data_IF_767678684122
#
_entry.id   IF_767678684122
#
_cell.length_a   1.000
_cell.length_b   1.000
_cell.length_c   1.000
_cell.angle_alpha   90.00
_cell.angle_beta   90.00
_cell.angle_gamma   90.00
#
_symmetry.space_group_name_H-M   'P 1'
#
loop_
_entity.id
_entity.type
_entity.pdbx_description
1 polymer ?
#
# COMPACT_ATOMS: atom_id res chain seq x y z
N UNK A 1 7.83 -0.26 -19.59
CA UNK A 1 6.56 0.13 -18.99
C UNK A 1 7.59 1.01 -18.20
N UNK A 2 6.90 2.82 -17.74
CA UNK A 2 7.75 3.45 -16.81
C UNK A 2 7.12 3.44 -16.02
N UNK A 3 7.71 2.58 -14.58
CA UNK A 3 6.85 2.93 -13.64
C UNK A 3 7.44 4.13 -13.05
N UNK A 4 5.86 4.48 -11.92
CA UNK A 4 6.15 5.83 -11.83
C UNK A 4 5.79 5.75 -10.27
N UNK A 5 5.69 6.79 -9.27
CA UNK A 5 5.00 6.42 -7.72
C UNK A 5 4.38 8.27 -7.74
N UNK A 6 3.06 7.64 -7.92
CA UNK A 6 1.86 8.56 -7.96
C UNK A 6 1.15 8.86 -6.25
N UNK A 7 0.89 9.49 -5.71
CA UNK A 7 0.23 9.77 -4.85
C UNK A 7 -1.53 10.29 -5.59
N UNK A 8 -2.85 9.69 -4.77
CA UNK A 8 -3.72 10.36 -4.99
C UNK A 8 -4.16 11.22 -5.23
N UNK A 9 -5.08 11.84 -6.31
CA UNK A 9 -5.36 13.32 -6.76
C UNK A 9 -6.70 13.83 -5.84
N UNK A 10 -6.87 15.37 -5.60
CA UNK A 10 -7.76 15.39 -4.48
C UNK A 10 -8.87 16.10 -5.86
N UNK A 11 -10.33 16.05 -5.29
CA UNK A 11 -11.20 17.21 -6.29
C UNK A 11 -11.50 18.75 -6.06
N UNK A 12 -11.02 19.36 -6.88
CA UNK A 12 -11.82 20.87 -7.38
C UNK A 12 -13.02 21.22 -8.40
N UNK A 13 -13.89 21.77 -8.57
CA UNK A 13 -14.56 22.09 -9.85
C UNK A 13 -14.82 23.27 -10.27
N UNK A 14 -14.36 23.76 -11.29
CA UNK A 14 -15.25 24.87 -11.97
C UNK A 14 -14.87 25.14 -13.55
N UNK A 15 -15.50 26.00 -14.05
CA UNK A 15 -15.53 25.50 -15.73
C UNK A 15 -15.30 26.82 -16.26
N UNK A 16 -14.84 26.99 -18.03
CA UNK A 16 -13.97 26.40 -18.99
C UNK A 16 -13.10 27.60 -19.96
N UNK A 17 -11.93 27.44 -20.67
CA UNK A 17 -12.32 27.52 -21.83
C UNK A 17 -10.59 27.05 -22.22
N UNK A 18 -10.26 26.92 -23.54
CA UNK A 18 -9.11 26.25 -24.31
C UNK A 18 -8.29 27.30 -25.41
N UNK A 19 -7.45 27.00 -26.21
CA UNK A 19 -6.08 26.87 -25.54
C UNK A 19 -4.90 27.19 -26.65
N UNK A 20 -3.44 27.04 -26.58
CA UNK A 20 -2.42 26.73 -27.62
C UNK A 20 -1.53 26.59 -27.42
N UNK A 21 -0.81 25.32 -26.85
CA UNK A 21 0.26 24.36 -27.91
C UNK A 21 1.51 24.81 -28.55
N UNK A 22 2.78 24.43 -28.28
CA UNK A 22 3.73 23.66 -28.96
C UNK A 22 4.82 23.53 -28.30
N UNK A 23 5.54 22.11 -28.45
CA UNK A 23 6.48 21.68 -29.23
C UNK A 23 7.68 21.55 -29.57
N UNK A 24 8.97 20.52 -28.89
CA UNK A 24 10.02 20.45 -29.42
C UNK A 24 10.97 20.31 -28.51
N UNK A 25 12.18 19.33 -27.79
CA UNK A 25 11.80 17.94 -28.78
C UNK A 25 13.69 18.12 -28.82
N UNK A 26 14.02 16.59 -28.92
CA UNK A 26 15.53 16.52 -29.09
C UNK A 26 17.08 16.87 -28.33
N UNK A 27 17.97 15.53 -28.20
CA UNK A 27 17.91 14.32 -27.92
C UNK A 27 19.53 13.92 -27.53
N UNK A 28 19.97 13.05 -27.43
CA UNK A 28 21.42 11.92 -27.63
C UNK A 28 22.65 12.31 -26.44
N UNK A 29 21.98 10.75 -25.96
CA UNK A 29 23.45 10.24 -25.30
C UNK A 29 24.87 10.02 -25.42
N UNK A 30 25.54 9.19 -24.31
CA UNK A 30 26.56 8.69 -24.40
C UNK A 30 26.73 8.11 -23.35
N UNK A 31 28.12 7.00 -23.34
CA UNK A 31 27.65 5.08 -22.32
C UNK A 31 28.92 5.54 -21.67
N UNK A 32 28.70 5.15 -20.33
CA UNK A 32 30.31 4.51 -19.90
C UNK A 32 29.84 3.67 -19.01
N UNK A 33 30.14 2.15 -18.84
CA UNK A 33 29.93 1.18 -18.18
C UNK A 33 30.96 1.19 -17.13
N UNK A 34 30.71 1.22 -15.60
CA UNK A 34 31.00 1.18 -14.44
C UNK A 34 30.10 -0.13 -13.93
N UNK A 35 31.13 -1.37 -13.84
CA UNK A 35 30.67 -2.43 -12.54
C UNK A 35 30.75 -1.85 -11.42
N UNK A 36 29.27 -1.03 -10.96
CA UNK A 36 29.06 -0.55 -9.52
C UNK A 36 28.00 -1.42 -9.06
N UNK A 37 28.27 -2.18 -7.76
CA UNK A 37 27.32 -2.73 -7.14
C UNK A 37 26.33 -2.01 -6.63
N UNK A 38 25.59 -0.99 -7.64
CA UNK A 38 24.35 0.35 -6.89
C UNK A 38 23.02 -0.71 -7.02
N UNK A 39 22.78 -0.41 -5.71
CA UNK A 39 21.79 -0.87 -5.20
C UNK A 39 20.30 -0.18 -6.20
N UNK A 40 20.08 -0.60 -7.06
CA UNK A 40 19.25 -0.68 -8.31
C UNK A 40 18.09 0.21 -7.56
N UNK A 41 17.92 1.19 -8.33
CA UNK A 41 16.46 2.15 -7.62
C UNK A 41 15.30 1.07 -7.66
N UNK A 42 15.12 1.36 -6.42
CA UNK A 42 14.04 0.55 -5.42
C UNK A 42 12.94 1.04 -6.09
N UNK A 43 12.12 -0.04 -6.78
CA UNK A 43 10.90 0.59 -7.56
C UNK A 43 9.43 0.44 -6.58
N UNK A 44 9.01 1.55 -6.65
CA UNK A 44 7.34 1.69 -6.45
C UNK A 44 6.79 0.32 -6.71
N UNK A 45 5.91 -0.43 -5.92
CA UNK A 45 4.83 -1.13 -6.75
C UNK A 45 3.63 -0.80 -6.43
N UNK A 46 2.77 -0.95 -7.68
CA UNK A 46 1.75 -0.64 -7.20
C UNK A 46 0.54 -1.54 -8.10
N UNK A 47 -0.34 -1.75 -7.66
CA UNK A 47 -1.59 -2.31 -8.04
C UNK A 47 -3.00 -1.73 -7.97
N UNK A 48 -3.96 -1.78 -8.39
CA UNK A 48 -5.17 -1.69 -7.91
C UNK A 48 -6.40 -2.35 -8.61
N UNK A 49 -6.06 -3.78 -9.45
CA UNK A 49 -6.70 -4.41 -9.51
C UNK A 49 -7.71 -4.38 -10.19
N UNK A 50 -7.86 -3.20 -10.87
CA UNK A 50 -8.98 -3.03 -11.62
C UNK A 50 -9.24 -3.80 -13.02
N UNK A 51 -8.05 -4.15 -13.57
CA UNK A 51 -7.38 -4.70 -14.73
C UNK A 51 -8.22 -6.37 -13.94
N UNK A 52 -8.79 -6.79 -13.14
CA UNK A 52 -9.19 -8.39 -12.90
C UNK A 52 -8.16 -9.26 -12.99
N UNK A 53 -6.44 -9.28 -12.86
CA UNK A 53 -5.46 -9.82 -12.74
C UNK A 53 -4.51 -10.08 -11.65
N UNK A 54 -3.58 -10.64 -11.19
CA UNK A 54 -2.53 -10.50 -10.53
C UNK A 54 -1.66 -10.79 -10.76
N UNK A 55 -1.15 -10.20 -12.11
CA UNK A 55 0.31 -10.40 -12.91
C UNK A 55 1.33 -9.90 -12.11
N UNK A 56 2.65 -10.33 -12.00
CA UNK A 56 3.75 -9.99 -11.28
C UNK A 56 3.59 -10.66 -10.27
N UNK A 57 2.54 -11.03 -9.43
CA UNK A 57 2.40 -11.50 -8.04
C UNK A 57 2.57 -13.00 -8.08
N UNK A 58 3.00 -13.14 -6.88
CA UNK A 58 3.46 -15.26 -6.45
C UNK A 58 2.22 -15.44 -5.07
N UNK A 59 1.70 -16.09 -6.10
CA UNK A 59 0.51 -16.50 -4.67
C UNK A 59 1.24 -17.49 -3.88
N UNK A 60 1.06 -17.63 -2.86
CA UNK A 60 1.17 -17.73 -1.52
C UNK A 60 0.17 -19.08 -1.42
N UNK A 61 -0.09 -20.14 -1.30
CA UNK A 61 -0.65 -20.93 -1.37
C UNK A 61 -0.14 -22.25 -1.08
N UNK A 62 0.73 -22.32 0.25
CA UNK A 62 1.48 -23.79 1.51
C UNK A 62 0.46 -25.30 1.01
N UNK A 63 -0.63 -24.72 1.07
CA UNK A 63 -1.24 -25.88 1.30
C UNK A 63 -2.18 -26.53 -0.24
N UNK A 64 -1.60 -25.95 -1.50
CA UNK A 64 -1.94 -26.36 -2.53
C UNK A 64 -1.82 -27.74 -2.48
N UNK A 65 -0.51 -28.12 -2.43
CA UNK A 65 0.13 -29.39 -2.83
C UNK A 65 -0.64 -30.58 -2.00
N UNK A 66 -1.45 -30.44 -0.90
CA UNK A 66 -2.40 -31.08 -0.45
C UNK A 66 -3.88 -31.24 -0.72
N UNK A 67 -4.50 -30.49 -1.61
CA UNK A 67 -5.40 -30.29 -2.39
C UNK A 67 -5.94 -29.21 -2.11
N UNK A 68 -5.95 -28.33 -1.10
CA UNK A 68 -6.21 -27.11 -0.30
C UNK A 68 -5.95 -25.95 -0.64
N UNK A 69 -5.50 -25.53 -2.24
CA UNK A 69 -5.08 -24.61 -2.78
C UNK A 69 -6.23 -23.17 -1.95
N UNK A 70 -5.63 -22.10 -1.74
CA UNK A 70 -5.67 -20.88 -1.92
C UNK A 70 -6.54 -20.33 -3.05
N UNK A 71 -7.90 -20.04 -3.05
CA UNK A 71 -8.63 -19.57 -4.48
C UNK A 71 -8.42 -17.99 -4.66
N UNK A 72 -8.38 -17.54 -5.64
CA UNK A 72 -8.05 -16.25 -6.03
C UNK A 72 -8.77 -15.53 -6.78
N UNK A 73 -9.41 -14.37 -7.04
CA UNK A 73 -10.43 -14.08 -7.82
C UNK A 73 -10.38 -12.26 -7.48
N UNK A 74 -10.91 -12.54 -8.44
CA UNK A 74 -10.95 -10.25 -8.96
C UNK A 74 -12.56 -9.51 -8.90
N UNK A 75 -13.43 -9.83 -7.56
CA UNK A 75 -15.00 -9.03 -7.66
C UNK A 75 -14.88 -7.67 -7.50
N UNK A 76 -15.30 -7.16 -8.63
CA UNK A 76 -15.79 -5.83 -8.83
C UNK A 76 -14.54 -5.06 -8.71
N UNK A 77 -13.46 -5.29 -9.17
CA UNK A 77 -12.55 -4.68 -9.25
C UNK A 77 -11.12 -5.28 -8.12
N UNK A 78 -11.61 -5.71 -7.40
CA UNK A 78 -10.70 -6.41 -5.95
C UNK A 78 -10.19 -7.13 -5.85
N UNK A 79 -9.01 -7.48 -5.81
CA UNK A 79 -8.44 -8.71 -5.54
C UNK A 79 -8.71 -9.39 -4.16
N UNK A 80 -9.61 -10.60 -4.23
CA UNK A 80 -9.95 -12.00 -3.07
C UNK A 80 -9.33 -12.83 -3.18
N UNK A 81 -8.77 -12.87 -1.59
CA UNK A 81 -8.31 -13.86 -1.64
C UNK A 81 -8.93 -14.55 -0.29
N UNK A 82 -9.38 -16.48 -0.64
CA UNK A 82 -9.74 -17.15 0.27
C UNK A 82 -8.94 -18.38 0.78
N UNK A 83 -9.37 -19.33 1.52
CA UNK A 83 -9.17 -20.53 1.81
C UNK A 83 -10.29 -21.13 1.88
N UNK A 84 -10.31 -22.63 1.59
CA UNK A 84 -11.13 -23.45 1.69
C UNK A 84 -10.87 -24.89 2.16
N UNK A 85 -10.38 -24.48 3.62
CA UNK A 85 -10.29 -26.07 4.43
C UNK A 85 -11.15 -26.42 5.21
N UNK A 86 -11.18 -28.23 4.57
CA UNK A 86 -11.93 -28.57 6.27
C UNK A 86 -12.39 -28.63 7.41
N UNK A 87 -13.01 -28.89 7.95
CA UNK A 87 -12.79 -28.61 9.56
C UNK A 87 -11.86 -29.78 9.97
N UNK A 88 -10.76 -29.75 11.24
CA UNK A 88 -10.15 -30.53 11.91
C UNK A 88 -8.86 -30.58 11.42
N UNK A 89 -7.73 -29.65 10.90
CA UNK A 89 -6.66 -29.44 11.19
C UNK A 89 -5.79 -28.76 11.56
N UNK A 90 -6.35 -29.16 12.60
CA UNK A 90 -5.54 -28.16 13.83
C UNK A 90 -3.89 -27.80 13.77
N UNK A 91 -3.35 -28.52 13.26
CA UNK A 91 -1.47 -28.25 13.16
C UNK A 91 -1.33 -27.51 11.97
N UNK A 92 -2.61 -27.34 10.81
CA UNK A 92 -2.13 -26.71 9.75
C UNK A 92 -3.54 -25.41 9.54
N UNK A 93 -3.45 -24.61 10.09
CA UNK A 93 -4.48 -23.76 9.45
C UNK A 93 -4.71 -23.12 8.34
N UNK A 94 -5.72 -22.69 7.58
CA UNK A 94 -5.98 -22.01 6.11
C UNK A 94 -5.21 -21.26 6.08
N UNK A 95 -4.00 -21.13 5.45
CA UNK A 95 -3.49 -19.36 4.83
C UNK A 95 -3.59 -19.86 3.56
N UNK A 96 -3.71 -18.32 2.58
CA UNK A 96 -3.24 -17.81 1.78
C UNK A 96 -2.71 -16.58 1.70
N UNK A 97 -1.95 -16.15 0.41
CA UNK A 97 -1.37 -15.08 0.63
C UNK A 97 -0.96 -14.65 -1.14
N UNK A 98 -0.38 -13.44 -1.70
CA UNK A 98 -0.09 -12.62 -2.66
C UNK A 98 1.08 -11.96 -2.23
N UNK A 99 1.77 -12.57 -2.94
CA UNK A 99 3.69 -11.66 -2.76
C UNK A 99 4.07 -10.66 -3.90
N UNK A 100 4.85 -9.75 -4.00
CA UNK A 100 5.34 -8.80 -4.40
C UNK A 100 6.74 -8.96 -4.60
N UNK A 101 7.28 -10.24 -5.35
CA UNK A 101 8.81 -10.59 -5.50
C UNK A 101 9.77 -9.60 -6.45
N UNK A 102 9.15 -9.11 -6.87
CA UNK A 102 10.07 -7.78 -7.76
C UNK A 102 10.56 -6.56 -7.06
N UNK A 103 10.36 -6.50 -5.83
CA UNK A 103 11.18 -5.84 -5.41
C UNK A 103 11.85 -6.22 -3.61
N UNK A 104 12.89 -6.09 -3.67
CA UNK A 104 13.24 -6.41 -2.33
C UNK A 104 12.89 -4.64 -1.21
N UNK A 105 12.40 -4.91 -0.34
CA UNK A 105 12.12 -3.79 0.75
C UNK A 105 13.03 -4.25 1.98
N UNK A 106 14.55 -3.22 2.35
CA UNK A 106 14.68 -2.95 3.38
C UNK A 106 13.84 -1.69 4.70
N UNK A 107 13.76 -0.39 4.82
CA UNK A 107 13.43 -0.01 4.65
C UNK A 107 11.39 -0.04 3.41
N UNK A 108 10.32 0.37 4.42
CA UNK A 108 9.45 0.42 3.54
C UNK A 108 8.03 1.07 4.27
N UNK A 109 6.95 1.71 3.28
CA UNK A 109 5.64 1.82 3.15
C UNK A 109 4.93 1.29 2.10
N UNK A 110 4.09 0.30 3.37
CA UNK A 110 3.10 -0.83 2.19
C UNK A 110 1.76 -0.57 2.41
N UNK A 111 0.78 -0.30 1.77
CA UNK A 111 -0.32 -0.23 2.02
C UNK A 111 -1.47 -0.73 1.02
N UNK A 112 -2.78 -1.14 1.38
CA UNK A 112 -3.52 -1.37 0.85
C UNK A 112 -5.20 -0.89 1.16
N UNK A 113 -6.01 -0.88 0.50
CA UNK A 113 -7.49 -0.70 1.22
C UNK A 113 -8.10 -2.68 1.40
N UNK A 114 -8.57 -2.54 2.46
CA UNK A 114 -9.92 -3.35 2.42
C UNK A 114 -10.72 -3.12 2.07
N UNK A 115 -11.40 -3.72 1.04
CA UNK A 115 -12.99 -2.88 0.96
C UNK A 115 -13.83 -4.11 1.15
N UNK A 116 -13.58 -5.46 1.46
CA UNK A 116 -15.08 -6.43 2.11
C UNK A 116 -14.06 -7.56 2.70
N UNK A 117 -14.39 -8.02 3.86
CA UNK A 117 -14.38 -9.45 4.23
C UNK A 117 -15.56 -9.85 5.02
N UNK A 118 -15.93 -11.15 5.30
CA UNK A 118 -16.79 -11.74 6.06
C UNK A 118 -16.57 -11.69 7.23
N UNK A 119 -17.09 -10.82 7.93
CA UNK A 119 -16.78 -10.45 9.46
C UNK A 119 -17.90 -11.49 10.36
N UNK A 120 -18.41 -12.79 9.76
CA UNK A 120 -18.65 -13.38 10.57
C UNK A 120 -17.72 -14.79 10.93
N UNK A 121 -16.27 -14.67 10.70
CA UNK A 121 -15.34 -15.65 10.34
C UNK A 121 -14.47 -15.43 11.23
N UNK A 122 -13.76 -16.21 12.34
CA UNK A 122 -12.24 -15.90 13.30
C UNK A 122 -11.59 -15.96 11.79
N UNK A 123 -10.95 -14.73 11.17
CA UNK A 123 -9.89 -14.82 10.54
C UNK A 123 -8.89 -13.56 11.13
N UNK A 124 -7.80 -13.95 10.16
CA UNK A 124 -6.51 -12.76 10.34
C UNK A 124 -6.56 -12.59 8.55
N UNK A 125 -6.47 -11.43 8.73
CA UNK A 125 -6.08 -10.56 7.24
C UNK A 125 -4.79 -9.11 7.51
N UNK A 126 -4.33 -9.32 6.46
CA UNK A 126 -3.72 -7.83 5.93
C UNK A 126 -2.42 -7.76 4.93
N UNK A 127 -1.30 -6.93 5.62
CA UNK A 127 -0.56 -7.12 5.06
C UNK A 127 0.94 -7.55 5.77
N UNK A 128 1.82 -8.27 4.49
CA UNK A 128 3.21 -8.72 4.72
C UNK A 128 4.31 -8.19 4.52
N UNK A 129 5.39 -8.08 5.41
CA UNK A 129 6.44 -7.17 4.81
C UNK A 129 7.43 -7.89 5.49
N UNK A 130 9.06 -7.55 4.30
CA UNK A 130 10.35 -8.18 4.95
C UNK A 130 10.00 -9.94 4.59
N UNK A 131 9.18 -10.15 3.83
CA UNK A 131 8.90 -11.69 3.20
C UNK A 131 10.01 -12.33 2.78
N UNK A 132 10.25 -13.53 3.41
CA UNK A 132 11.84 -14.40 2.97
C UNK A 132 11.24 -16.07 3.18
N UNK A 133 11.99 -16.73 2.48
CA UNK A 133 11.89 -18.05 2.13
C UNK A 133 9.97 -18.39 2.04
N UNK A 134 9.62 -18.13 1.26
CA UNK A 134 8.09 -18.43 0.75
C UNK A 134 8.17 -19.63 0.34
N UNK A 135 7.46 -20.36 1.37
CA UNK A 135 6.72 -21.78 1.22
C UNK A 135 6.56 -22.50 2.72
N UNK A 136 6.21 -23.72 2.43
CA UNK A 136 5.66 -24.25 3.40
C UNK A 136 6.60 -24.62 4.48
N UNK A 137 6.42 -24.47 5.65
CA UNK A 137 7.15 -24.57 6.68
C UNK A 137 8.43 -23.40 7.16
N UNK A 138 8.38 -22.90 5.77
CA UNK A 138 9.44 -21.66 6.05
C UNK A 138 9.07 -20.56 5.67
N UNK A 139 8.27 -19.85 5.36
CA UNK A 139 8.01 -18.50 5.25
C UNK A 139 8.27 -17.75 6.44
N UNK A 140 9.36 -16.67 6.11
CA UNK A 140 9.73 -15.84 7.40
C UNK A 140 9.18 -14.34 6.88
N UNK A 141 8.88 -13.11 8.11
CA UNK A 141 9.48 -12.14 7.66
C UNK A 141 8.40 -11.36 8.87
N UNK A 142 7.28 -10.14 8.18
CA UNK A 142 6.49 -9.80 9.34
C UNK A 142 5.19 -9.73 8.75
N UNK A 143 4.14 -9.63 9.62
CA UNK A 143 2.58 -8.96 9.63
C UNK A 143 1.69 -7.96 9.79
N UNK A 144 1.52 -7.57 9.79
CA UNK A 144 0.39 -6.36 10.32
C UNK A 144 -1.27 -6.50 9.82
N UNK A 145 -2.04 -7.25 10.79
CA UNK A 145 -2.82 -8.24 10.67
C UNK A 145 -3.82 -7.28 11.27
N UNK A 146 -5.07 -7.45 11.25
CA UNK A 146 -6.36 -7.50 11.71
C UNK A 146 -7.11 -8.95 12.27
N UNK A 147 -7.21 -8.81 13.70
CA UNK A 147 -8.65 -10.16 14.11
C UNK A 147 -9.69 -9.45 14.37
N UNK A 148 -11.09 -10.36 14.14
CA UNK A 148 -11.72 -9.81 14.36
C UNK A 148 -12.02 -10.52 15.93
N UNK A 149 -11.36 -11.23 16.44
CA UNK A 149 -11.83 -11.87 17.88
C UNK A 149 -12.53 -13.13 17.56
N UNK A 150 -12.43 -13.97 18.55
CA UNK A 150 -13.61 -15.56 18.52
C UNK A 150 -14.57 -15.49 18.38
N UNK A 151 -15.30 -17.12 18.26
CA UNK A 151 -16.89 -16.92 18.28
C UNK A 151 -17.46 -16.98 19.64
N UNK A 152 -17.08 -16.49 20.25
CA UNK A 152 -17.31 -16.24 22.08
C UNK A 152 -17.54 -14.96 22.02
N UNK A 153 -16.44 -14.02 21.14
CA UNK A 153 -16.04 -12.28 21.49
C UNK A 153 -15.71 -11.85 20.28
N UNK A 154 -17.15 -11.79 19.18
CA UNK A 154 -16.98 -11.43 17.94
C UNK A 154 -16.58 -9.99 17.62
N UNK A 155 -16.20 -9.31 18.75
CA UNK A 155 -16.17 -7.90 18.94
C UNK A 155 -14.97 -7.60 19.57
N UNK A 156 -14.32 -8.62 19.99
CA UNK A 156 -12.79 -8.35 20.60
C UNK A 156 -11.77 -8.41 20.15
N UNK A 157 -12.05 -8.29 18.98
CA UNK A 157 -10.47 -8.22 17.85
C UNK A 157 -9.83 -6.87 17.96
N UNK A 158 -8.66 -6.98 17.70
CA UNK A 158 -7.61 -6.37 17.74
C UNK A 158 -7.20 -6.04 16.33
N UNK A 159 -5.46 -5.56 16.30
CA UNK A 159 -4.29 -5.62 15.32
C UNK A 159 -3.22 -6.03 15.99
N UNK A 160 -2.70 -7.09 15.15
CA UNK A 160 -1.36 -7.24 16.29
C UNK A 160 -0.36 -6.94 14.73
N UNK A 161 0.60 -6.61 15.07
CA UNK A 161 2.43 -6.61 14.19
C UNK A 161 2.76 -7.74 14.83
N UNK A 162 3.31 -9.23 13.76
CA UNK A 162 3.54 -10.41 14.41
C UNK A 162 5.08 -10.35 13.70
N UNK A 163 6.30 -11.42 13.94
CA UNK A 163 6.77 -11.75 13.69
C UNK A 163 6.56 -13.37 12.96
N UNK A 164 7.07 -13.71 11.71
CA UNK A 164 6.52 -14.98 11.44
C UNK A 164 8.18 -15.83 10.87
N UNK A 165 7.92 -17.05 11.56
CA UNK A 165 9.08 -17.83 12.08
C UNK A 165 8.98 -18.99 10.77
N UNK A 166 9.07 -19.54 10.26
CA UNK A 166 8.90 -20.70 9.40
C UNK A 166 7.08 -20.93 9.26
N UNK A 167 6.27 -20.35 8.94
CA UNK A 167 5.03 -19.82 9.49
C UNK A 167 4.39 -19.86 10.30
N UNK A 168 5.44 -19.67 11.84
CA UNK A 168 4.74 -19.21 13.05
C UNK A 168 4.30 -18.34 13.52
N UNK A 169 3.57 -17.69 13.58
CA UNK A 169 3.59 -15.88 13.87
C UNK A 169 3.45 -15.78 15.81
N UNK A 170 4.17 -14.77 15.92
CA UNK A 170 4.26 -14.36 17.02
C UNK A 170 4.24 -12.92 17.48
N UNK A 171 2.95 -12.56 17.93
CA UNK A 171 2.79 -11.52 18.40
C UNK A 171 3.53 -10.68 19.20
N UNK A 172 4.24 -9.62 18.51
CA UNK A 172 5.82 -8.40 18.80
C UNK A 172 4.92 -7.60 19.28
N UNK A 173 3.87 -6.89 18.86
CA UNK A 173 2.91 -5.98 19.57
C UNK A 173 1.40 -6.25 19.37
N UNK A 174 0.35 -5.74 20.16
CA UNK A 174 -1.12 -5.52 20.17
C UNK A 174 -1.39 -4.44 20.13
N UNK A 175 -2.29 -3.87 19.69
CA UNK A 175 -3.48 -3.39 19.25
C UNK A 175 -4.51 -3.12 20.65
N UNK A 176 -5.53 -2.38 20.71
CA UNK A 176 -6.37 -2.54 21.90
C UNK A 176 -7.57 -3.14 21.44
N UNK A 177 -7.94 -4.25 22.57
CA UNK A 177 -8.39 -5.31 22.44
C UNK A 177 -10.47 -4.92 22.22
N UNK A 178 -11.32 -4.99 21.39
CA UNK A 178 -12.46 -4.56 21.48
C UNK A 178 -12.47 -3.55 20.18
N UNK A 179 -11.30 -3.80 19.23
CA UNK A 179 -11.35 -3.04 18.09
C UNK A 179 -11.94 -3.84 17.17
N UNK A 180 -13.44 -3.43 16.65
CA UNK A 180 -14.24 -3.81 15.57
C UNK A 180 -14.59 -3.20 14.41
N UNK A 181 -13.77 -3.65 12.89
CA UNK A 181 -14.01 -3.03 12.05
C UNK A 181 -15.87 -2.86 11.28
N UNK A 182 -15.69 -2.08 11.22
CA UNK A 182 -17.54 -1.76 10.29
C UNK A 182 -17.52 -2.50 9.14
N UNK A 183 -17.82 -3.82 9.17
CA UNK A 183 -18.00 -4.04 7.36
C UNK A 183 -18.87 -3.70 6.48
N UNK A 184 -19.27 -2.40 7.08
CA UNK A 184 -20.12 -1.37 5.64
C UNK A 184 -19.16 0.08 5.36
N UNK A 185 -17.70 -0.15 5.98
CA UNK A 185 -17.05 0.95 5.59
C UNK A 185 -15.80 0.27 5.21
N UNK A 186 -14.87 0.99 4.22
CA UNK A 186 -13.62 0.63 3.50
C UNK A 186 -12.70 1.13 4.72
N UNK A 187 -11.34 0.20 4.75
CA UNK A 187 -10.17 0.68 5.00
C UNK A 187 -8.99 0.75 4.78
N UNK A 188 -8.20 1.88 5.32
CA UNK A 188 -6.82 1.47 4.57
C UNK A 188 -5.87 1.44 5.26
N UNK A 189 -5.08 0.30 5.54
CA UNK A 189 -4.06 -0.53 5.98
C UNK A 189 -3.23 0.09 5.84
N UNK A 190 -1.65 0.29 6.87
CA UNK A 190 -0.31 0.72 5.79
C UNK A 190 0.35 0.00 7.12
N UNK A 191 1.14 -0.51 7.23
CA UNK A 191 2.77 -0.86 7.81
C UNK A 191 3.88 -0.58 7.05
N UNK A 192 4.51 0.28 7.75
CA UNK A 192 6.06 0.69 7.73
C UNK A 192 6.59 0.41 8.45
N UNK A 193 8.18 0.38 8.07
CA UNK A 193 9.36 0.01 8.29
C UNK A 193 10.94 0.54 8.26
N UNK A 194 11.52 0.82 9.60
CA UNK A 194 12.64 2.02 9.15
C UNK A 194 13.92 1.45 10.53
N UNK A 195 14.49 0.64 9.62
CA UNK A 195 15.13 0.01 10.70
C UNK A 195 14.73 -1.06 11.12
N UNK A 196 15.34 -1.50 12.85
CA UNK A 196 14.16 -2.31 13.40
C UNK A 196 12.61 -1.84 13.86
N UNK A 197 12.41 -0.49 13.53
CA UNK A 197 11.06 0.35 13.68
C UNK A 197 9.79 -0.60 12.54
N UNK A 198 8.94 -0.78 13.43
CA UNK A 198 8.09 -1.12 12.71
C UNK A 198 6.34 -0.62 13.11
N UNK A 199 5.79 -0.30 12.18
CA UNK A 199 4.46 0.85 12.91
C UNK A 199 3.54 0.39 11.55
N UNK A 200 2.10 -0.07 12.81
CA UNK A 200 1.04 -0.13 11.84
C UNK A 200 -0.29 0.82 11.82
N UNK A 201 -0.87 1.00 10.83
CA UNK A 201 -1.81 2.07 10.82
C UNK A 201 -2.87 2.13 10.25
N UNK A 202 -4.20 2.18 10.42
CA UNK A 202 -5.32 2.14 9.92
C UNK A 202 -6.17 3.61 9.81
N UNK A 203 -7.04 3.29 8.40
CA UNK A 203 -7.78 4.52 8.11
C UNK A 203 -8.98 4.18 7.84
N UNK A 204 -9.99 4.90 8.43
CA UNK A 204 -11.36 4.59 7.61
C UNK A 204 -11.48 5.82 6.55
N UNK A 205 -11.81 4.90 5.38
CA UNK A 205 -11.22 5.90 4.49
C UNK A 205 -12.95 6.60 3.92
N UNK A 206 -13.21 7.53 3.53
CA UNK A 206 -11.87 8.27 2.94
C UNK A 206 -10.87 9.13 3.18
N UNK A 207 -11.37 9.04 5.09
CA UNK A 207 -9.99 9.88 5.69
C UNK A 207 -8.78 9.06 5.54
N UNK A 208 -7.63 9.72 4.69
CA UNK A 208 -6.34 9.03 5.10
C UNK A 208 -5.50 10.32 5.78
N UNK A 209 -5.79 11.29 6.08
CA UNK A 209 -5.17 11.53 6.86
C UNK A 209 -4.94 11.54 8.61
N UNK A 210 -6.10 11.45 9.18
CA UNK A 210 -5.96 10.74 10.69
C UNK A 210 -6.06 8.97 10.78
N UNK A 211 -5.07 8.54 11.19
CA UNK A 211 -5.11 6.81 11.72
C UNK A 211 -6.49 6.81 13.11
N UNK A 212 -7.32 5.59 12.67
CA UNK A 212 -8.26 5.24 13.51
C UNK A 212 -7.20 4.54 14.20
N UNK A 213 -6.44 3.47 14.51
CA UNK A 213 -5.37 3.02 15.13
C UNK A 213 -4.13 2.85 14.56
N UNK A 214 -3.25 3.10 15.68
CA UNK A 214 -1.77 3.24 15.49
C UNK A 214 -0.99 2.60 16.57
N UNK A 215 0.03 1.55 16.06
CA UNK A 215 0.55 0.57 16.93
C UNK A 215 1.74 0.44 16.46
N UNK A 216 2.70 0.29 16.91
CA UNK A 216 4.39 0.65 17.06
C UNK A 216 5.32 -0.69 17.94
N UNK A 217 5.95 -1.38 17.10
CA UNK A 217 7.03 -2.45 17.30
C UNK A 217 8.35 -2.43 17.32
N UNK A 218 9.09 -2.95 17.76
CA UNK A 218 10.72 -2.77 17.54
C UNK A 218 11.26 -4.34 17.67
N UNK A 219 11.52 -4.57 16.33
CA UNK A 219 12.26 -6.02 16.22
C UNK A 219 13.35 -6.44 14.70
N UNK A 220 14.33 -6.65 14.91
CA UNK A 220 15.39 -6.73 13.92
C UNK A 220 15.94 -7.77 13.21
N UNK A 221 15.19 -8.95 13.45
CA UNK A 221 15.25 -10.10 13.22
C UNK A 221 15.41 -9.99 11.41
N UNK A 222 14.25 -9.59 10.80
CA UNK A 222 14.32 -9.91 9.35
C UNK A 222 14.58 -8.42 9.22
N UNK A 223 16.07 -8.30 8.18
CA UNK A 223 16.01 -6.64 7.68
C UNK A 223 15.53 -6.24 6.49
N UNK A 224 14.90 -7.52 5.66
CA UNK A 224 14.84 -7.21 4.27
C UNK A 224 13.72 -8.47 3.71
N UNK A 225 13.38 -8.04 2.79
CA UNK A 225 12.46 -8.86 1.85
C UNK A 225 11.27 -8.42 1.32
N UNK A 226 10.36 -9.13 0.90
CA UNK A 226 9.35 -9.03 -0.22
C UNK A 226 8.02 -8.56 0.40
N UNK A 227 6.94 -7.52 -0.43
CA UNK A 227 5.79 -6.94 0.30
C UNK A 227 4.90 -7.70 -0.05
N UNK A 228 3.35 -7.71 0.66
CA UNK A 228 2.38 -8.83 -0.02
C UNK A 228 1.16 -8.30 1.34
N UNK A 229 0.36 -9.37 0.87
CA UNK A 229 -1.13 -9.73 1.39
C UNK A 229 -1.31 -11.13 1.90
N UNK A 230 -2.00 -10.98 2.93
CA UNK A 230 -2.12 -12.47 3.85
C UNK A 230 -3.65 -12.46 4.18
N UNK A 231 -4.43 -13.72 4.06
CA UNK A 231 -5.32 -14.46 4.92
C UNK A 231 -5.11 -15.39 5.75
N UNK A 232 -5.46 -15.62 6.60
CA UNK A 232 -4.86 -16.43 8.14
C UNK A 232 -6.04 -17.11 8.80
N UNK A 233 -6.25 -18.54 9.25
CA UNK A 233 -7.38 -18.83 9.81
C UNK A 233 -7.30 -19.05 10.82
N UNK A 234 -7.72 -18.43 12.20
CA UNK A 234 -7.55 -18.20 13.26
C UNK A 234 -8.26 -19.06 14.42
N UNK A 235 -8.77 -20.04 13.89
CA UNK A 235 -9.81 -20.69 14.88
C UNK A 235 -9.02 -22.10 14.97
N UNK A 236 -8.02 -22.16 14.75
CA UNK A 236 -7.19 -23.72 14.96
C UNK A 236 -7.30 -24.46 13.91
N UNK A 237 -7.70 -24.17 12.58
CA UNK A 237 -7.70 -25.03 11.71
C UNK A 237 -9.33 -25.65 11.46
N UNK A 238 -9.96 -24.80 12.03
CA UNK A 238 -11.48 -25.26 11.97
C UNK A 238 -12.08 -24.38 10.87
N UNK A 239 -11.87 -23.33 10.21
CA UNK A 239 -11.73 -22.16 9.57
C UNK A 239 -11.90 -22.12 8.39
N UNK A 240 -12.21 -20.85 7.28
CA UNK A 240 -11.81 -20.74 6.28
C UNK A 240 -11.32 -18.87 6.50
N UNK A 241 -11.05 -18.59 5.30
CA UNK A 241 -10.97 -16.93 5.32
C UNK A 241 -11.57 -16.16 4.08
N UNK A 242 -11.94 -14.93 4.55
CA UNK A 242 -12.37 -14.50 2.97
C UNK A 242 -12.12 -12.68 3.30
N UNK A 243 -11.48 -11.88 2.57
CA UNK A 243 -11.16 -11.02 2.41
C UNK A 243 -10.58 -10.14 1.06
N UNK A 244 -10.87 -9.26 0.43
CA UNK A 244 -10.86 -8.40 -0.87
C UNK A 244 -9.80 -7.41 -0.80
N UNK A 245 -8.67 -7.16 -1.42
CA UNK A 245 -7.86 -5.65 -1.01
C UNK A 245 -8.11 -4.98 -2.54
N UNK A 246 -7.66 -3.99 -2.22
CA UNK A 246 -7.97 -2.74 -3.27
C UNK A 246 -6.66 -1.75 -3.33
N UNK A 247 -6.46 -1.49 -4.34
CA UNK A 247 -5.28 0.03 -4.30
C UNK A 247 -3.79 -0.81 -3.49
N UNK A 248 -3.04 -1.76 -3.42
CA UNK A 248 -2.05 -1.70 -3.06
C UNK A 248 -0.91 -1.07 -3.38
N UNK A 249 0.00 -0.79 -2.40
CA UNK A 249 1.08 0.02 -2.50
C UNK A 249 2.26 0.18 -1.97
N UNK A 250 3.19 -0.37 -2.12
CA UNK A 250 4.84 -0.74 -1.66
C UNK A 250 5.82 0.31 -1.67
N UNK A 251 6.39 1.16 -1.00
CA UNK A 251 7.45 2.05 -1.64
C UNK A 251 9.02 1.76 -0.59
N UNK A 252 9.78 2.22 -0.42
CA UNK A 252 10.78 2.69 0.16
C UNK A 252 10.63 2.97 1.50
N UNK A 253 9.90 4.13 1.12
CA UNK A 253 9.64 5.41 2.38
C UNK A 253 8.44 5.84 2.15
N UNK A 254 7.70 6.50 3.51
CA UNK A 254 6.26 6.86 3.42
C UNK A 254 6.30 8.49 2.11
N UNK A 255 5.48 7.90 1.52
CA UNK A 255 5.35 9.60 0.21
C UNK A 255 5.13 10.68 0.95
N UNK A 256 5.08 11.67 0.76
CA UNK A 256 4.52 12.80 1.09
C UNK A 256 3.24 13.37 1.24
N UNK A 257 2.42 13.61 1.88
CA UNK A 257 1.27 14.37 1.35
C UNK A 257 0.97 15.28 0.79
N UNK A 258 0.88 15.68 -0.10
CA UNK A 258 0.01 16.66 -1.09
C UNK A 258 -1.21 17.09 0.30
N UNK A 259 -0.93 18.64 0.57
CA UNK A 259 -1.88 19.57 1.53
C UNK A 259 -2.26 20.76 0.62
N UNK A 260 -3.45 21.27 0.64
CA UNK A 260 -3.85 22.38 0.07
C UNK A 260 -4.37 23.17 0.76
N UNK A 261 -4.35 24.72 0.76
CA UNK A 261 -4.76 25.80 0.98
C UNK A 261 -5.52 26.32 0.39
N UNK A 262 -6.91 27.31 0.67
CA UNK A 262 -7.62 27.90 -0.09
C UNK A 262 -7.26 29.19 0.77
N UNK A 263 -6.78 30.06 0.41
CA UNK A 263 -6.28 31.80 0.71
C UNK A 263 -7.64 32.61 0.13
N UNK A 264 -8.47 32.56 1.23
CA UNK A 264 -10.00 33.37 1.23
C UNK A 264 -9.89 35.01 0.89
N UNK A 265 -8.71 35.09 1.26
CA UNK A 265 -8.52 37.20 0.66
C UNK A 265 -8.39 37.11 -1.62
N UNK A 266 -7.72 36.36 -1.67
CA UNK A 266 -7.30 36.35 -3.27
C UNK A 266 -7.96 34.74 -3.61
N UNK A 267 -8.16 33.90 -3.31
CA UNK A 267 -9.01 33.11 -3.76
C UNK A 267 -7.93 31.85 -4.88
N UNK A 268 -6.52 32.33 -4.09
CA UNK A 268 -5.51 31.40 -4.62
C UNK A 268 -5.86 30.24 -3.85
N UNK A 269 -5.52 29.06 -4.43
CA UNK A 269 -5.24 27.80 -3.97
C UNK A 269 -3.49 27.55 -3.67
N UNK A 270 -2.84 27.27 -2.48
CA UNK A 270 -1.83 26.58 -2.60
C UNK A 270 -1.67 25.11 -2.39
N UNK A 271 -0.73 24.77 -2.86
CA UNK A 271 -0.51 23.26 -2.29
C UNK A 271 0.90 22.76 -2.25
N UNK A 272 1.10 21.91 -1.11
CA UNK A 272 2.23 22.29 -0.59
C UNK A 272 2.38 20.94 0.77
N UNK A 273 3.96 20.25 0.54
CA UNK A 273 4.35 19.34 1.16
C UNK A 273 5.37 19.26 1.76
N UNK A 274 6.08 19.03 2.97
CA UNK A 274 7.34 19.13 3.70
C UNK A 274 8.23 18.91 2.90
N UNK A 275 9.40 20.39 3.23
CA UNK A 275 10.22 20.50 2.81
C UNK A 275 11.95 18.88 3.14
N UNK A 276 11.17 18.28 3.99
CA UNK A 276 12.14 16.81 4.42
C UNK A 276 11.89 15.56 3.22
N UNK A 277 10.55 15.90 2.73
CA UNK A 277 10.24 15.48 1.04
C UNK A 277 10.53 15.58 -0.30
N UNK A 278 12.19 15.42 -0.32
CA UNK A 278 12.42 15.88 -1.80
C UNK A 278 12.69 15.02 -2.62
N UNK A 279 12.94 15.83 -3.63
CA UNK A 279 13.08 15.21 -5.02
C UNK A 279 12.16 14.64 -5.62
N UNK A 280 10.48 15.54 -5.24
CA UNK A 280 8.78 15.03 -5.83
C UNK A 280 9.16 16.70 -6.81
N UNK A 281 8.19 15.57 -8.07
CA UNK A 281 7.92 16.54 -8.81
C UNK A 281 6.33 16.90 -8.93
N UNK A 282 5.55 18.36 -8.87
CA UNK A 282 4.26 18.62 -8.87
C UNK A 282 4.05 18.31 -10.25
N UNK A 283 2.91 17.36 -10.18
CA UNK A 283 2.38 17.51 -11.65
C UNK A 283 0.68 17.90 -11.24
N UNK A 284 0.11 18.29 -12.94
CA UNK A 284 -1.67 18.27 -12.31
C UNK A 284 -1.95 17.79 -13.93
N UNK A 285 -3.44 18.04 -13.68
CA UNK A 285 -4.57 17.33 -14.54
C UNK A 285 -5.85 18.13 -14.31
N UNK A 286 -6.29 18.58 -15.78
CA UNK A 286 -7.65 19.59 -15.82
C UNK A 286 -8.54 17.97 -15.30
N UNK A 287 -8.30 16.66 -15.47
CA UNK A 287 -9.16 15.79 -15.39
C UNK A 287 -8.65 14.58 -14.84
N UNK A 288 -9.67 13.88 -14.15
CA UNK A 288 -9.59 12.01 -14.32
C UNK A 288 -10.24 11.11 -14.81
N UNK A 289 -10.05 9.99 -14.96
CA UNK A 289 -8.58 9.73 -14.98
C UNK A 289 -8.27 10.51 -15.99
N UNK A 290 -6.89 11.29 -15.65
CA UNK A 290 -5.90 11.84 -16.23
C UNK A 290 -4.72 10.87 -17.47
N UNK A 291 -4.76 11.21 -18.33
CA UNK A 291 -4.00 10.59 -19.44
C UNK A 291 -2.53 11.31 -19.33
N UNK A 292 -2.45 12.73 -19.14
CA UNK A 292 -1.88 13.76 -19.32
C UNK A 292 -1.21 14.23 -17.91
N UNK A 293 -0.15 14.89 -17.90
CA UNK A 293 0.20 15.26 -16.35
C UNK A 293 1.13 16.34 -17.11
N UNK A 294 0.87 17.73 -15.97
CA UNK A 294 1.73 19.06 -16.53
C UNK A 294 2.44 18.97 -15.35
N UNK A 295 3.73 19.22 -15.71
CA UNK A 295 4.56 19.38 -14.29
C UNK A 295 4.47 20.76 -14.10
N UNK A 296 4.34 21.38 -12.69
CA UNK A 296 3.95 22.64 -12.16
C UNK A 296 5.48 23.19 -11.62
N UNK A 297 5.32 24.44 -11.69
CA UNK A 297 6.66 25.25 -10.62
C UNK A 297 6.13 25.07 -9.31
N UNK A 298 7.48 24.81 -8.77
CA UNK A 298 7.42 24.80 -7.15
C UNK A 298 8.79 25.77 -6.57
N UNK A 299 8.19 25.81 -5.48
CA UNK A 299 8.75 27.40 -4.70
C UNK A 299 9.56 26.10 -3.65
N UNK A 300 10.31 27.10 -2.96
CA UNK A 300 11.03 26.40 -1.95
C UNK A 300 10.90 27.42 -0.67
N UNK A 301 9.88 26.78 0.38
CA UNK A 301 10.19 27.81 1.65
C UNK A 301 10.60 27.38 3.10
N UNK A 302 10.52 27.84 4.15
CA UNK A 302 11.66 27.33 5.30
C UNK A 302 10.93 25.60 5.40
N UNK A 303 9.60 25.50 5.12
CA UNK A 303 9.20 24.34 5.85
C UNK A 303 8.34 23.56 4.86
N UNK A 304 7.85 23.72 3.70
CA UNK A 304 7.32 23.19 2.55
C UNK A 304 7.88 23.89 1.40
N UNK A 305 8.02 22.95 0.63
CA UNK A 305 7.58 23.19 -1.10
C UNK A 305 6.12 23.35 -1.43
N UNK A 306 6.45 24.58 -2.23
CA UNK A 306 4.35 24.79 -2.63
C UNK A 306 4.88 25.20 -3.91
N UNK A 307 3.36 25.40 -4.15
CA UNK A 307 3.35 25.69 -5.35
C UNK A 307 1.94 26.72 -5.40
N UNK A 308 1.62 28.01 -6.25
CA UNK A 308 0.84 28.67 -5.73
C UNK A 308 0.31 28.54 -6.92
N UNK A 309 -1.61 28.81 -7.11
CA UNK A 309 -2.46 28.23 -8.32
C UNK A 309 -3.40 29.47 -8.50
N UNK A 310 -3.20 30.49 -9.44
CA UNK A 310 -3.97 31.96 -9.03
C UNK A 310 -5.55 31.53 -8.99
N UNK A 311 -6.47 32.26 -9.04
CA UNK A 311 -7.97 32.15 -9.31
C UNK A 311 -8.50 31.86 -10.38
N UNK A 312 -9.20 31.49 -10.36
CA UNK A 312 -10.11 30.53 -11.22
C UNK A 312 -9.37 28.97 -12.16
N UNK A 313 -9.38 27.95 -11.16
CA UNK A 313 -8.61 27.35 -11.35
C UNK A 313 -9.21 25.97 -12.02
N UNK A 314 -9.90 25.98 -12.51
CA UNK A 314 -11.14 25.42 -12.91
C UNK A 314 -11.55 24.11 -12.20
N UNK A 315 -11.20 22.41 -12.81
CA UNK A 315 -11.24 21.57 -12.22
C UNK A 315 -9.76 21.22 -12.54
N UNK A 316 -8.67 21.50 -11.71
CA UNK A 316 -7.57 20.96 -11.52
C UNK A 316 -7.31 20.18 -10.18
N UNK A 317 -6.73 18.89 -10.76
CA UNK A 317 -5.92 17.90 -9.62
C UNK A 317 -4.51 17.53 -9.82
N UNK A 318 -3.94 17.51 -8.56
CA UNK A 318 -2.41 17.19 -8.37
C UNK A 318 -1.92 16.09 -7.92
N UNK A 319 -0.80 16.01 -8.46
CA UNK A 319 -0.04 15.05 -7.83
C UNK A 319 1.33 15.06 -7.18
N UNK A 320 1.93 14.26 -6.34
CA UNK A 320 3.64 14.07 -6.51
C UNK A 320 4.00 13.14 -7.25
N UNK A 321 4.89 13.17 -7.87
CA UNK A 321 5.56 12.09 -8.63
C UNK A 321 7.17 12.29 -8.34
N UNK A 322 7.92 11.07 -7.83
CA UNK A 322 9.20 10.99 -7.38
C UNK A 322 9.66 10.61 -8.89
N UNK A 323 10.62 10.75 -9.57
CA UNK A 323 11.41 10.43 -10.94
C UNK A 323 12.27 9.56 -10.05
N UNK A 324 11.96 8.40 -10.44
CA UNK A 324 13.28 6.78 -10.07
C UNK A 324 14.47 7.22 -11.12
N UNK A 325 15.24 7.34 -10.34
CA UNK A 325 16.46 7.80 -10.86
C UNK A 325 17.04 6.17 -11.40
N UNK A 326 17.60 6.10 -12.78
CA UNK A 326 18.28 4.56 -13.11
C UNK A 326 17.71 4.36 -14.05
N UNK A 327 16.68 4.51 -15.39
CA UNK A 327 16.40 4.14 -16.29
C UNK A 327 17.10 5.27 -17.59
N UNK A 328 17.76 4.42 -18.11
CA UNK A 328 17.79 5.31 -19.85
C UNK A 328 16.53 4.66 -20.23
N UNK A 329 15.96 5.74 -21.50
CA UNK A 329 14.81 5.99 -22.53
C UNK A 329 14.11 4.31 -22.56
#
# INVERSE_FOLDING_TARGET
>A
MKTTCVTRAVPVQLKPTRPRLWMGLHAAAAVATALLLWPGPVQAQLDDFNDGNDDGWQRYSPLAPFGLPGVFSFPNGGYRIETRIPSGMPDNPGRAGSIRTNVVLTDFYIAVDVVNWRDDLQQVFGLLARIGNIGLGQTTGYAFTYDRGSGVTPTSGDFDISRIDGEVPTTIDRGPSGYHLNPAKDYRFVFIGKGPNLEGRVYELPNIETPVLTITATDSTYPSGYGGLVVYDNTGGKGVTDATFDNYLALPEEPPRLKYLIIRETEELQVFWPVTFTGYILESSPVLPATEWTQEEVFEGPQFFYHWEGSNLGNKFFRLRKPMTGWPP
#
